data_IF_138828077838
#
_entry.id   IF_138828077838
#
_cell.length_a   1.000
_cell.length_b   1.000
_cell.length_c   1.000
_cell.angle_alpha   90.00
_cell.angle_beta   90.00
_cell.angle_gamma   90.00
#
_symmetry.space_group_name_H-M   'P 1'
#
loop_
_entity.id
_entity.type
_entity.pdbx_description
1 polymer ?
#
# COMPACT_ATOMS: atom_id res chain seq x y z
N UNK A 1 -17.06 3.44 -25.51
CA UNK A 1 -15.92 2.18 -25.31
C UNK A 1 -16.13 1.15 -26.96
N UNK A 2 -15.70 1.22 -27.02
CA UNK A 2 -15.34 0.31 -28.70
C UNK A 2 -15.37 -1.64 -28.35
N UNK A 3 -17.00 -2.10 -28.34
CA UNK A 3 -16.38 -3.35 -27.95
C UNK A 3 -15.63 -4.45 -28.97
N UNK A 4 -15.46 -4.50 -29.88
CA UNK A 4 -14.97 -4.80 -30.62
C UNK A 4 -13.23 -5.19 -30.67
N UNK A 5 -13.00 -4.13 -29.43
CA UNK A 5 -11.48 -4.02 -29.13
C UNK A 5 -11.10 -4.25 -28.00
N UNK A 6 -12.50 -4.78 -26.80
CA UNK A 6 -12.57 -5.60 -25.29
C UNK A 6 -12.22 -7.15 -26.08
N UNK A 7 -12.51 -7.44 -26.89
CA UNK A 7 -12.96 -8.87 -27.18
C UNK A 7 -11.75 -9.09 -27.60
N UNK A 8 -10.56 -8.69 -28.34
CA UNK A 8 -9.41 -8.50 -29.17
C UNK A 8 -8.34 -8.56 -27.79
N UNK A 9 -8.65 -7.89 -26.64
CA UNK A 9 -7.85 -7.53 -25.48
C UNK A 9 -7.81 -8.33 -24.16
N UNK A 10 -9.41 -9.29 -24.30
CA UNK A 10 -9.50 -9.82 -22.85
C UNK A 10 -9.37 -11.22 -23.32
N UNK A 11 -8.70 -11.83 -24.39
CA UNK A 11 -8.57 -13.00 -24.11
C UNK A 11 -7.39 -13.56 -23.19
N UNK A 12 -6.87 -12.76 -22.71
CA UNK A 12 -6.48 -13.37 -21.60
C UNK A 12 -6.52 -13.05 -20.21
N UNK A 13 -7.24 -12.35 -19.15
CA UNK A 13 -7.80 -11.54 -18.57
C UNK A 13 -7.07 -11.68 -17.32
N UNK A 14 -5.93 -10.78 -16.63
CA UNK A 14 -4.93 -10.90 -15.28
C UNK A 14 -5.26 -10.03 -14.42
N UNK A 15 -6.05 -10.78 -13.65
CA UNK A 15 -6.94 -9.91 -12.64
C UNK A 15 -5.17 -9.46 -11.63
N UNK A 16 -5.08 -8.30 -11.18
CA UNK A 16 -4.60 -7.47 -9.78
C UNK A 16 -5.55 -7.85 -8.83
N UNK A 17 -4.71 -8.62 -7.68
CA UNK A 17 -5.52 -8.99 -6.19
C UNK A 17 -4.91 -7.40 -5.57
N UNK A 18 -6.17 -6.73 -4.26
CA UNK A 18 -5.57 -5.78 -3.64
C UNK A 18 -4.57 -6.20 -2.70
N UNK A 19 -3.77 -5.47 -2.25
CA UNK A 19 -2.79 -5.53 -1.69
C UNK A 19 -2.89 -6.78 -0.01
N UNK A 20 -3.96 -6.14 0.48
CA UNK A 20 -4.53 -6.50 1.33
C UNK A 20 -5.30 -8.55 1.45
N UNK A 21 -5.39 -8.08 0.01
CA UNK A 21 -5.63 -10.00 -0.01
C UNK A 21 -4.58 -10.73 -0.18
N UNK A 22 -3.35 -10.28 0.18
CA UNK A 22 -2.04 -10.79 -0.23
C UNK A 22 -1.12 -10.26 1.03
N UNK A 23 -1.69 -10.51 2.27
CA UNK A 23 -0.33 -9.64 3.52
C UNK A 23 0.74 -9.94 3.67
N UNK A 24 0.97 -11.26 3.06
CA UNK A 24 2.48 -11.96 3.19
C UNK A 24 3.44 -10.84 2.11
N UNK A 25 2.76 -10.64 1.03
CA UNK A 25 3.48 -9.83 -0.08
C UNK A 25 3.78 -8.42 0.82
N UNK A 26 3.55 -7.77 2.05
CA UNK A 26 3.62 -6.53 2.43
C UNK A 26 4.73 -6.22 2.99
N UNK A 27 5.35 -7.05 3.43
CA UNK A 27 6.61 -6.80 3.65
C UNK A 27 8.05 -6.88 3.08
N UNK A 28 7.90 -8.39 1.96
CA UNK A 28 9.14 -7.90 1.28
C UNK A 28 8.70 -6.90 0.03
N UNK A 29 7.44 -6.15 0.14
CA UNK A 29 7.27 -4.99 -1.51
C UNK A 29 7.60 -3.87 -0.14
N UNK A 30 7.39 -3.93 0.95
CA UNK A 30 8.04 -2.65 1.93
C UNK A 30 9.49 -2.94 1.68
N UNK A 31 10.36 -3.69 1.97
CA UNK A 31 11.82 -4.05 2.32
C UNK A 31 12.27 -3.54 0.58
N UNK A 32 11.57 -4.02 -0.66
CA UNK A 32 12.26 -3.55 -1.93
C UNK A 32 11.78 -1.64 -2.17
N UNK A 33 10.92 -1.50 -1.48
CA UNK A 33 10.66 -0.05 -1.64
C UNK A 33 11.99 0.95 -1.04
N UNK A 34 11.84 0.40 0.61
CA UNK A 34 12.90 0.94 1.20
C UNK A 34 14.54 0.83 0.43
N UNK A 35 14.79 -0.23 -0.66
CA UNK A 35 15.93 -0.70 -0.71
C UNK A 35 15.86 0.54 -2.07
N UNK A 36 14.82 0.44 -2.88
CA UNK A 36 14.83 1.77 -4.23
C UNK A 36 15.16 2.87 -3.54
N UNK A 37 14.62 3.52 -2.62
CA UNK A 37 14.69 4.76 -2.34
C UNK A 37 15.66 4.46 -1.45
N UNK A 38 16.17 4.10 -0.82
CA UNK A 38 17.93 4.38 -0.13
C UNK A 38 18.89 4.32 -0.88
N UNK A 39 19.45 5.07 -1.74
CA UNK A 39 20.82 5.03 -2.50
C UNK A 39 21.99 5.05 -1.58
N UNK A 40 21.65 4.74 -0.19
CA UNK A 40 22.94 4.39 0.82
C UNK A 40 23.01 3.12 1.48
N UNK A 41 23.81 2.18 1.08
CA UNK A 41 23.60 0.96 1.54
C UNK A 41 24.45 0.90 2.95
N UNK A 42 25.36 1.57 3.25
CA UNK A 42 26.00 1.87 4.54
C UNK A 42 25.56 2.27 5.71
N UNK A 43 24.07 3.20 5.31
CA UNK A 43 23.60 3.53 6.85
C UNK A 43 21.78 3.06 6.38
N UNK A 44 21.86 2.03 6.10
CA UNK A 44 20.86 1.21 6.03
C UNK A 44 19.25 1.21 7.16
N UNK A 45 18.05 2.10 6.58
CA UNK A 45 17.40 1.62 7.81
C UNK A 45 16.51 0.43 8.20
N UNK A 46 16.29 0.11 9.75
CA UNK A 46 16.10 -0.94 10.10
C UNK A 46 14.35 -0.46 10.31
N UNK A 47 13.70 -1.27 9.80
CA UNK A 47 12.12 -1.20 9.94
C UNK A 47 12.28 -2.09 11.53
N UNK A 48 11.37 -1.58 12.83
CA UNK A 48 11.11 -2.33 14.25
C UNK A 48 9.85 -3.14 14.11
N UNK A 49 9.96 -3.96 14.75
CA UNK A 49 8.88 -4.76 15.10
C UNK A 49 7.64 -4.80 14.89
N UNK A 50 7.43 -3.35 15.25
CA UNK A 50 6.17 -2.81 15.61
C UNK A 50 5.48 -1.99 14.64
N UNK A 51 6.60 -1.41 13.67
CA UNK A 51 6.40 -0.54 12.84
C UNK A 51 6.04 -1.87 11.85
N UNK A 52 6.63 -2.81 11.52
CA UNK A 52 6.01 -4.16 10.55
C UNK A 52 4.88 -4.92 11.03
N UNK A 53 4.31 -4.73 12.23
CA UNK A 53 2.98 -5.32 12.72
C UNK A 53 2.45 -3.96 11.90
N UNK A 54 2.35 -2.59 12.31
CA UNK A 54 1.49 -1.37 11.63
C UNK A 54 1.55 -1.81 10.17
N UNK A 55 2.53 -2.00 9.51
CA UNK A 55 2.40 -2.09 7.96
C UNK A 55 1.51 -3.68 7.92
N UNK A 56 1.49 -4.66 7.90
CA UNK A 56 0.86 -5.92 7.81
C UNK A 56 -0.66 -5.59 8.36
N UNK A 57 -0.87 -4.91 9.24
CA UNK A 57 -2.35 -4.80 9.88
C UNK A 57 -3.05 -3.69 9.37
N UNK A 58 -2.74 -2.82 8.74
CA UNK A 58 -3.39 -1.88 7.67
C UNK A 58 -3.87 -2.48 6.54
N UNK A 59 -4.75 -1.95 6.10
CA UNK A 59 -5.36 -2.32 4.38
C UNK A 59 -5.38 -1.96 3.19
N UNK A 60 -4.45 -1.03 3.74
CA UNK A 60 -4.13 -0.34 2.20
C UNK A 60 -4.40 0.18 0.97
N UNK A 61 -5.84 0.39 1.44
CA UNK A 61 -6.97 0.85 0.24
C UNK A 61 -6.32 1.52 -1.54
N UNK A 62 -4.98 2.51 -0.81
CA UNK A 62 -4.31 2.63 -2.08
C UNK A 62 -3.29 1.95 -2.16
N UNK A 63 -3.27 0.33 -2.31
CA UNK A 63 -2.47 -0.70 -2.51
C UNK A 63 -0.61 -0.39 -2.59
N UNK A 64 -0.07 -1.11 -3.04
CA UNK A 64 1.37 -0.78 -3.36
C UNK A 64 1.82 0.67 -3.37
N UNK A 65 1.02 1.32 -3.82
CA UNK A 65 0.95 3.26 -4.07
C UNK A 65 1.21 3.92 -2.86
N UNK A 66 -0.21 3.41 -2.27
CA UNK A 66 -0.12 4.16 -0.57
C UNK A 66 1.57 3.74 0.49
N UNK A 67 1.69 2.55 0.35
CA UNK A 67 2.78 1.52 0.99
C UNK A 67 4.15 2.54 0.72
N UNK A 68 4.07 2.69 -0.66
CA UNK A 68 5.56 3.63 -0.97
C UNK A 68 5.45 4.85 -0.85
N UNK A 69 4.47 5.47 -0.74
CA UNK A 69 4.36 6.82 -0.02
C UNK A 69 4.69 6.90 1.62
N UNK A 70 3.95 5.85 2.67
CA UNK A 70 4.49 5.69 3.87
C UNK A 70 5.79 5.43 3.95
N UNK A 71 6.19 4.08 3.30
CA UNK A 71 7.95 3.90 2.93
C UNK A 71 8.85 5.46 3.18
N UNK A 72 8.35 5.75 1.85
CA UNK A 72 9.16 7.10 1.89
C UNK A 72 9.50 8.80 2.72
N UNK A 73 8.39 8.30 3.46
CA UNK A 73 7.83 9.50 4.69
C UNK A 73 8.39 8.68 5.72
N UNK A 74 8.54 7.71 6.20
CA UNK A 74 9.04 6.95 7.00
C UNK A 74 10.49 7.46 7.34
N UNK A 75 11.35 6.73 5.83
CA UNK A 75 12.45 6.82 5.74
C UNK A 75 12.86 8.66 5.85
N UNK A 76 12.23 9.32 5.60
CA UNK A 76 12.45 11.15 6.20
C UNK A 76 12.43 11.45 8.01
N UNK A 77 11.02 10.69 7.89
CA UNK A 77 10.99 10.84 9.29
C UNK A 77 11.49 10.44 10.44
N UNK A 78 12.59 9.27 10.16
CA UNK A 78 13.04 8.04 10.98
C UNK A 78 14.38 9.07 11.67
N UNK A 79 14.49 8.87 13.02
CA UNK A 79 15.13 9.33 14.32
C UNK A 79 17.04 8.37 13.67
N UNK A 80 17.96 8.61 13.41
CA UNK A 80 18.69 7.61 13.17
C UNK A 80 18.64 6.54 11.63
N UNK A 81 19.15 5.02 12.40
CA UNK A 81 19.25 4.37 11.60
C UNK A 81 18.01 3.59 11.77
N UNK A 82 16.58 3.53 12.33
CA UNK A 82 15.73 2.83 12.47
C UNK A 82 14.66 4.07 12.69
N UNK A 83 13.25 3.00 11.58
CA UNK A 83 11.66 2.95 11.30
C UNK A 83 11.23 2.69 12.50
N UNK A 84 10.85 3.40 13.36
CA UNK A 84 9.85 3.16 14.62
C UNK A 84 8.28 3.33 14.20
N UNK A 85 7.07 3.01 15.20
CA UNK A 85 6.06 3.04 14.85
C UNK A 85 5.05 3.78 15.20
N UNK A 86 6.05 5.29 15.07
CA UNK A 86 5.86 6.48 15.41
C UNK A 86 5.93 7.45 13.52
N UNK A 87 6.83 6.87 13.08
CA UNK A 87 7.21 6.80 11.55
C UNK A 87 6.15 6.80 10.57
N UNK A 88 5.68 5.29 10.66
CA UNK A 88 4.56 4.18 10.07
C UNK A 88 3.17 5.96 10.07
N UNK A 89 3.01 7.16 9.44
CA UNK A 89 2.22 7.72 9.21
C UNK A 89 1.23 7.15 8.33
N UNK A 90 -0.04 6.80 8.39
CA UNK A 90 -0.97 6.07 7.75
C UNK A 90 -2.47 7.15 7.90
N UNK A 91 -2.74 7.65 6.48
CA UNK A 91 -4.16 8.38 7.11
C UNK A 91 -5.33 8.01 7.06
N UNK A 92 -5.65 7.89 8.13
CA UNK A 92 -6.83 7.12 8.71
C UNK A 92 -8.44 7.79 7.81
N UNK A 93 -8.03 9.00 7.31
CA UNK A 93 -9.24 9.15 6.78
C UNK A 93 -10.07 8.88 5.17
N UNK A 94 -9.12 8.08 4.89
CA UNK A 94 -9.59 7.22 3.61
C UNK A 94 -10.27 6.15 3.74
N UNK A 95 -10.22 5.57 5.52
CA UNK A 95 -10.93 4.34 5.54
C UNK A 95 -12.73 3.85 5.24
N UNK A 96 -13.11 5.16 5.29
CA UNK A 96 -14.28 5.04 5.16
C UNK A 96 -14.89 4.94 4.05
N UNK A 97 -14.96 2.83 3.24
CA UNK A 97 -16.10 3.43 2.35
C UNK A 97 -17.06 4.19 1.92
N UNK A 98 -17.37 5.24 1.22
CA UNK A 98 -18.67 6.11 1.13
C UNK A 98 -19.91 5.05 0.70
N UNK A 99 -20.81 4.92 1.88
CA UNK A 99 -21.22 3.83 1.73
C UNK A 99 -22.56 4.82 0.78
N UNK A 100 -22.49 4.31 -0.30
CA UNK A 100 -23.48 4.90 -1.49
C UNK A 100 -25.29 4.29 -1.17
N UNK A 101 -25.55 5.37 -0.23
CA UNK A 101 -27.11 5.18 -0.06
C UNK A 101 -27.78 4.71 -0.94
N UNK A 102 -28.41 3.43 -0.88
CA UNK A 102 -29.48 2.68 -1.21
C UNK A 102 -30.30 3.83 -2.25
N UNK A 103 -30.46 3.79 -3.85
CA UNK A 103 -31.40 4.65 -4.27
C UNK A 103 -32.52 4.16 -3.94
N UNK A 104 -34.01 4.53 -3.08
CA UNK A 104 -34.84 4.72 -3.16
C UNK A 104 -36.13 3.85 -4.25
N UNK A 105 -35.83 2.49 -4.10
CA UNK A 105 -36.78 1.85 -5.02
C UNK A 105 -38.36 2.25 -4.81
N UNK A 106 -38.95 3.46 -5.44
CA UNK A 106 -40.41 3.95 -5.51
C UNK A 106 -40.99 3.92 -6.94
N UNK A 107 -41.08 2.88 -7.45
CA UNK A 107 -42.56 2.82 -8.22
C UNK A 107 -43.53 1.70 -7.32
#
# INVERSE_FOLDING_TARGET
FREDLYFRLNVFPLATYALNDRPEDIIPIAAELLVRHHSDLTDFPVISGDALKILRDYAWPGNVRELENVIQRATVLKSGSRILAEDIMIDRAMAEPEAVPAMVAQA
#
